data_IF_758228100410
#
_entry.id   IF_758228100410
#
_cell.length_a   1.000
_cell.length_b   1.000
_cell.length_c   1.000
_cell.angle_alpha   90.00
_cell.angle_beta   90.00
_cell.angle_gamma   90.00
#
_symmetry.space_group_name_H-M   'P 1'
#
loop_
_entity.id
_entity.type
_entity.pdbx_description
1 polymer ?
#
# COMPACT_ATOMS: atom_id res chain seq x y z
N UNK A 1 -1.09 -2.69 -4.89
CA UNK A 1 0.23 -3.61 -4.77
C UNK A 1 1.88 -3.07 -5.00
N UNK A 2 2.22 -3.27 -4.19
CA UNK A 2 3.37 -3.26 -3.96
C UNK A 2 4.61 -4.38 -4.59
N UNK A 3 5.38 -4.17 -5.71
CA UNK A 3 6.60 -4.77 -5.63
C UNK A 3 7.98 -4.54 -4.71
N UNK A 4 8.57 -5.21 -4.48
CA UNK A 4 9.71 -4.54 -3.63
C UNK A 4 11.14 -5.80 -4.28
N UNK A 5 12.04 -5.00 -4.68
CA UNK A 5 13.76 -5.22 -5.14
C UNK A 5 14.10 -5.90 -3.83
N UNK A 6 14.84 -7.07 -3.42
CA UNK A 6 15.08 -7.56 -2.59
C UNK A 6 16.78 -8.12 -2.82
N UNK A 7 17.14 -7.75 -4.15
CA UNK A 7 18.26 -8.34 -4.56
C UNK A 7 19.53 -7.81 -3.63
N UNK A 8 20.63 -8.22 -3.98
CA UNK A 8 21.76 -8.05 -3.33
C UNK A 8 22.34 -6.75 -3.30
N UNK A 9 21.96 -6.22 -4.49
CA UNK A 9 22.12 -4.95 -4.80
C UNK A 9 21.64 -3.59 -4.24
N UNK A 10 20.40 -4.03 -3.54
CA UNK A 10 19.44 -3.32 -2.34
C UNK A 10 20.06 -3.29 -0.78
N UNK A 11 21.33 -3.98 -0.89
CA UNK A 11 22.13 -4.00 0.29
C UNK A 11 22.70 -2.85 0.67
N UNK A 12 23.00 -2.22 -0.77
CA UNK A 12 24.04 -1.47 -0.47
C UNK A 12 23.47 0.06 0.41
N UNK A 13 24.76 0.35 0.46
CA UNK A 13 24.29 2.02 1.84
C UNK A 13 23.89 3.00 0.63
N UNK A 14 22.80 3.74 1.00
CA UNK A 14 22.23 4.84 0.38
C UNK A 14 23.36 6.33 -0.26
N UNK A 15 23.50 6.33 -0.92
CA UNK A 15 25.16 7.39 -1.42
C UNK A 15 24.72 8.86 -0.89
N UNK A 16 23.29 9.33 -0.48
CA UNK A 16 23.34 10.57 0.13
C UNK A 16 22.84 10.53 1.74
N UNK A 17 23.21 11.13 2.52
CA UNK A 17 22.59 11.03 3.78
C UNK A 17 21.83 11.94 3.34
N UNK A 18 20.15 12.32 3.45
CA UNK A 18 19.54 13.18 3.73
C UNK A 18 19.61 13.74 4.98
N UNK A 19 19.32 15.06 5.73
CA UNK A 19 19.55 15.40 7.03
C UNK A 19 18.76 14.95 8.18
N UNK A 20 17.98 13.91 7.93
CA UNK A 20 16.75 13.68 8.50
C UNK A 20 16.59 12.42 9.01
N UNK A 21 17.36 11.48 8.36
CA UNK A 21 17.39 9.75 8.70
C UNK A 21 18.67 8.80 8.47
N UNK A 22 19.31 8.59 9.48
CA UNK A 22 20.23 7.05 9.36
C UNK A 22 19.57 6.77 8.24
N UNK A 23 19.38 6.75 6.96
CA UNK A 23 18.62 5.21 6.50
C UNK A 23 19.88 4.65 5.70
N UNK A 24 19.91 3.02 6.72
CA UNK A 24 21.58 2.49 6.35
C UNK A 24 21.40 1.92 4.89
N UNK A 25 20.41 0.60 4.54
CA UNK A 25 20.81 0.24 2.97
C UNK A 25 19.83 1.16 2.11
N UNK A 26 20.00 0.60 0.72
CA UNK A 26 18.56 1.06 0.02
C UNK A 26 17.50 0.06 0.12
N UNK A 27 17.69 -1.23 0.82
CA UNK A 27 16.61 -1.85 1.34
C UNK A 27 15.73 -1.42 2.15
N UNK A 28 16.13 -0.56 3.13
CA UNK A 28 15.83 -0.18 4.75
C UNK A 28 15.33 1.24 4.19
N UNK A 29 15.72 1.93 3.34
CA UNK A 29 15.04 2.93 2.72
C UNK A 29 13.79 2.62 2.27
N UNK A 30 13.54 1.83 1.43
CA UNK A 30 12.59 1.09 0.49
C UNK A 30 11.25 0.79 1.50
N UNK A 31 11.55 -0.26 2.78
CA UNK A 31 11.19 -0.77 3.88
C UNK A 31 10.38 0.10 4.60
N UNK A 32 11.09 1.39 4.66
CA UNK A 32 10.79 2.68 5.82
C UNK A 32 9.15 3.16 5.10
N UNK A 33 10.04 3.31 3.69
CA UNK A 33 8.93 4.12 2.49
C UNK A 33 7.76 2.95 2.71
N UNK A 34 7.87 1.73 2.40
CA UNK A 34 7.08 0.67 2.52
C UNK A 34 5.90 0.92 3.94
N UNK A 35 6.58 0.64 5.17
CA UNK A 35 6.29 1.07 6.29
C UNK A 35 5.38 2.26 6.22
N UNK A 36 5.58 3.44 6.12
CA UNK A 36 5.26 4.79 6.09
C UNK A 36 3.21 4.73 5.36
N UNK A 37 4.15 3.87 4.09
CA UNK A 37 2.62 3.72 3.24
C UNK A 37 1.44 2.86 3.67
N UNK A 38 1.88 1.68 4.58
CA UNK A 38 1.14 1.01 5.23
C UNK A 38 0.47 1.42 6.15
N UNK A 39 1.31 2.00 7.09
CA UNK A 39 0.62 2.73 8.35
C UNK A 39 -0.26 3.83 8.02
N UNK A 40 0.10 4.50 7.10
CA UNK A 40 -1.06 5.69 7.13
C UNK A 40 -2.24 5.21 6.15
N UNK A 41 -2.36 4.13 5.43
CA UNK A 41 -3.08 3.52 4.98
C UNK A 41 -4.32 2.91 6.42
N UNK A 42 -3.44 2.18 7.09
CA UNK A 42 -4.07 1.84 8.21
C UNK A 42 -4.77 2.81 9.23
N UNK A 43 -4.03 3.76 9.22
CA UNK A 43 -4.88 4.61 10.04
C UNK A 43 -5.67 5.82 9.34
N UNK A 44 -5.74 6.46 8.09
CA UNK A 44 -6.38 7.04 7.35
C UNK A 44 -7.35 6.56 5.96
N UNK A 45 -7.29 5.17 5.76
CA UNK A 45 -7.54 4.39 4.26
C UNK A 45 -8.25 3.13 4.85
N UNK A 46 -8.84 2.65 5.79
CA UNK A 46 -9.64 1.32 6.27
C UNK A 46 -10.05 0.91 5.34
N UNK A 47 -10.30 0.92 4.02
CA UNK A 47 -10.96 0.24 3.03
C UNK A 47 -9.79 0.09 1.85
N UNK A 48 -8.53 0.48 2.14
CA UNK A 48 -8.06 0.25 1.53
C UNK A 48 -7.20 -1.03 1.39
N UNK A 49 -7.20 -2.04 0.55
CA UNK A 49 -5.74 -3.18 0.34
C UNK A 49 -5.03 -2.96 0.23
N UNK A 50 -3.61 -3.85 0.25
CA UNK A 50 -2.37 -3.86 -0.06
C UNK A 50 -1.69 -5.42 0.04
N UNK A 51 -0.88 -5.27 -1.09
CA UNK A 51 -0.55 -6.40 -1.50
C UNK A 51 1.06 -6.48 -1.73
N UNK A 52 2.18 -7.23 -0.97
CA UNK A 52 3.50 -7.02 -0.92
C UNK A 52 4.29 -8.10 -1.70
N UNK A 53 4.69 -7.68 -2.78
CA UNK A 53 5.49 -8.99 -3.48
C UNK A 53 7.27 -8.84 -3.33
N UNK A 54 7.80 -9.43 -2.95
CA UNK A 54 9.24 -8.89 -2.90
C UNK A 54 10.22 -9.93 -4.11
N UNK A 55 10.55 -9.51 -5.05
CA UNK A 55 11.66 -10.59 -5.80
C UNK A 55 13.34 -10.23 -5.50
N UNK A 56 14.08 -11.18 -6.20
CA UNK A 56 15.28 -11.22 -5.74
C UNK A 56 15.36 -12.12 -4.27
N UNK A 57 14.77 -13.09 -3.72
CA UNK A 57 14.52 -13.65 -2.46
C UNK A 57 15.21 -14.48 -3.02
N UNK A 58 16.32 -15.09 -1.45
CA UNK A 58 16.53 -16.39 -1.54
C UNK A 58 15.58 -17.61 -1.31
N UNK A 59 14.43 -17.80 -0.70
CA UNK A 59 13.36 -18.16 -1.47
C UNK A 59 12.48 -18.13 -2.02
N UNK A 60 11.88 -18.85 -2.70
CA UNK A 60 10.49 -18.44 -3.57
C UNK A 60 8.95 -19.19 -2.80
N UNK A 61 8.51 -18.26 -2.50
CA UNK A 61 6.91 -18.06 -2.46
C UNK A 61 5.69 -17.79 -3.45
N UNK A 62 5.57 -18.49 -4.57
CA UNK A 62 4.23 -17.90 -5.28
C UNK A 62 3.28 -18.67 -5.48
N UNK A 63 2.49 -18.46 -6.50
CA UNK A 63 1.09 -19.57 -6.84
C UNK A 63 1.95 -19.69 -8.19
N UNK A 64 2.46 -19.47 -8.95
CA UNK A 64 2.46 -19.47 -9.98
C UNK A 64 3.60 -20.18 -10.43
N UNK A 65 4.49 -20.17 -9.51
CA UNK A 65 5.66 -21.20 -9.27
C UNK A 65 5.12 -22.56 -9.01
N UNK A 66 4.16 -22.65 -8.25
CA UNK A 66 3.39 -24.38 -8.14
C UNK A 66 2.70 -24.61 -8.89
N UNK A 67 2.20 -23.91 -9.95
CA UNK A 67 1.68 -24.02 -11.19
C UNK A 67 2.81 -25.08 -12.42
N UNK A 68 3.67 -24.11 -12.33
CA UNK A 68 4.88 -24.76 -13.34
C UNK A 68 6.29 -24.29 -12.45
N UNK A 69 7.08 -25.25 -11.85
CA UNK A 69 8.30 -25.33 -11.34
C UNK A 69 9.13 -24.74 -11.24
N UNK A 70 9.32 -24.22 -12.47
CA UNK A 70 10.64 -23.98 -13.30
C UNK A 70 10.74 -22.16 -13.58
N UNK A 71 9.45 -21.51 -13.43
CA UNK A 71 8.87 -20.60 -13.37
C UNK A 71 8.98 -19.71 -12.38
N UNK A 72 9.21 -18.16 -12.53
CA UNK A 72 9.12 -17.38 -11.56
C UNK A 72 9.68 -17.62 -10.12
N UNK A 73 11.43 -18.14 -10.42
CA UNK A 73 11.52 -18.30 -9.19
C UNK A 73 12.28 -16.96 -8.18
N UNK A 74 12.63 -17.14 -6.99
CA UNK A 74 13.45 -16.05 -5.95
C UNK A 74 12.22 -15.17 -6.09
N UNK A 75 10.86 -15.41 -6.09
CA UNK A 75 9.62 -14.35 -6.03
C UNK A 75 8.94 -14.82 -5.20
N UNK A 76 8.58 -13.69 -3.53
CA UNK A 76 7.93 -14.32 -2.21
C UNK A 76 7.06 -13.36 -1.94
N UNK A 77 6.06 -13.77 -2.21
CA UNK A 77 4.55 -12.84 -1.46
C UNK A 77 4.49 -12.90 -0.51
N UNK A 78 4.73 -11.66 -0.14
CA UNK A 78 5.12 -11.56 2.16
C UNK A 78 3.20 -11.62 2.42
N UNK A 79 2.43 -10.70 1.51
CA UNK A 79 0.91 -10.72 1.75
C UNK A 79 0.35 -10.49 0.16
N UNK A 80 -0.60 -11.53 0.51
CA UNK A 80 -1.73 -11.14 -0.52
C UNK A 80 -2.87 -10.09 -0.54
N UNK A 81 -3.29 -9.63 -1.39
CA UNK A 81 -4.04 -8.34 -1.84
C UNK A 81 -5.15 -8.66 -0.67
N UNK A 82 -5.20 -8.02 0.66
CA UNK A 82 -5.83 -8.01 1.88
C UNK A 82 -6.27 -6.66 2.15
N UNK A 83 -7.22 -6.57 3.27
CA UNK A 83 -7.51 -4.91 4.21
C UNK A 83 -6.29 -4.81 4.99
N UNK A 84 -5.24 -3.78 4.79
CA UNK A 84 -4.47 -3.79 6.04
C UNK A 84 -4.36 -4.17 7.47
N UNK A 85 -3.80 -4.79 8.07
CA UNK A 85 -3.90 -5.21 9.38
C UNK A 85 -2.84 -5.00 9.80
N UNK A 86 -2.37 -4.62 11.67
CA UNK A 86 -1.35 -4.97 11.97
C UNK A 86 0.02 -5.47 11.69
N UNK A 87 -0.32 -7.09 11.59
CA UNK A 87 0.42 -7.91 10.93
C UNK A 87 0.71 -7.84 10.01
N UNK A 88 0.54 -7.02 8.88
CA UNK A 88 1.38 -6.86 7.98
C UNK A 88 2.02 -5.94 8.05
N UNK A 89 1.71 -4.77 9.30
CA UNK A 89 2.83 -3.88 9.44
C UNK A 89 4.39 -4.73 10.14
N UNK A 90 3.65 -5.57 11.02
CA UNK A 90 4.75 -6.42 11.29
C UNK A 90 5.56 -7.39 10.66
N UNK A 91 5.10 -8.09 9.63
CA UNK A 91 5.75 -8.61 8.31
C UNK A 91 6.55 -7.72 7.86
N UNK A 92 6.25 -6.53 7.37
CA UNK A 92 7.27 -5.07 6.95
C UNK A 92 8.24 -4.93 7.66
N UNK A 93 8.33 -4.88 8.89
CA UNK A 93 9.53 -5.00 9.40
C UNK A 93 10.02 -6.28 10.05
N UNK A 94 9.63 -7.45 9.29
CA UNK A 94 10.49 -8.49 9.32
C UNK A 94 11.07 -8.89 7.84
N UNK A 95 11.04 -8.09 7.04
CA UNK A 95 11.51 -8.03 5.67
C UNK A 95 12.76 -7.67 5.60
N UNK A 96 14.13 -8.68 4.85
CA UNK A 96 14.94 -8.32 4.87
C UNK A 96 15.61 -8.93 3.44
N UNK A 97 16.58 -8.34 2.80
CA UNK A 97 17.06 -8.25 1.35
C UNK A 97 18.15 -9.79 1.55
N UNK A 98 17.68 -10.25 0.25
CA UNK A 98 18.61 -11.49 0.23
C UNK A 98 20.61 -11.13 0.10
N UNK A 99 21.08 -12.67 0.97
CA UNK A 99 22.56 -12.41 0.82
C UNK A 99 23.54 -12.79 -0.13
N UNK A 100 22.50 -13.69 -1.10
CA UNK A 100 23.51 -14.19 -2.33
C UNK A 100 22.61 -13.55 -3.91
N UNK A 101 23.24 -13.78 -4.94
CA UNK A 101 23.20 -13.01 -5.87
C UNK A 101 22.20 -14.06 -6.50
N UNK A 102 20.92 -13.71 -7.23
CA UNK A 102 19.54 -14.40 -7.30
C UNK A 102 19.21 -13.99 -8.67
N UNK A 103 18.84 -14.79 -9.78
CA UNK A 103 18.46 -14.33 -11.21
C UNK A 103 17.16 -14.04 -11.43
N UNK A 104 15.85 -13.57 -10.14
CA UNK A 104 15.47 -13.00 -10.29
C UNK A 104 15.34 -11.53 -11.14
N UNK A 105 14.62 -11.33 -11.95
CA UNK A 105 14.27 -10.00 -12.82
C UNK A 105 12.85 -9.19 -12.38
N UNK A 106 12.75 -7.55 -12.43
CA UNK A 106 11.65 -7.14 -11.93
C UNK A 106 10.28 -7.68 -12.84
N UNK A 107 10.42 -8.27 -13.62
CA UNK A 107 9.16 -8.32 -14.72
C UNK A 107 8.47 -9.70 -14.07
N UNK A 108 9.21 -10.48 -13.77
CA UNK A 108 8.79 -11.89 -12.55
C UNK A 108 8.11 -11.28 -11.19
N UNK A 109 8.69 -10.32 -11.08
CA UNK A 109 7.93 -9.53 -9.41
C UNK A 109 6.63 -8.98 -10.19
N UNK A 110 6.52 -8.15 -10.97
CA UNK A 110 5.47 -7.32 -11.55
C UNK A 110 4.39 -8.60 -12.41
N UNK A 111 4.84 -9.88 -12.95
CA UNK A 111 3.82 -10.64 -13.35
C UNK A 111 3.22 -11.52 -12.11
N UNK A 112 4.45 -11.97 -11.21
CA UNK A 112 3.56 -12.18 -10.16
C UNK A 112 2.48 -11.25 -9.18
N UNK A 113 3.02 -10.19 -9.07
CA UNK A 113 1.91 -9.17 -8.35
C UNK A 113 0.81 -9.00 -9.26
N UNK A 114 0.90 -8.78 -10.69
CA UNK A 114 -0.54 -8.00 -11.46
C UNK A 114 -1.25 -9.59 -11.47
N UNK A 115 -0.68 -11.53 -11.35
CA UNK A 115 -1.80 -12.25 -11.22
C UNK A 115 -2.69 -12.11 -9.54
N UNK A 116 -1.66 -11.84 -8.52
CA UNK A 116 -2.55 -11.67 -7.49
C UNK A 116 -3.24 -10.32 -7.65
N UNK A 117 -3.09 -9.67 -8.33
CA UNK A 117 -4.22 -8.36 -8.80
C UNK A 117 -5.57 -9.05 -9.52
N UNK A 118 -5.63 -9.75 -10.28
CA UNK A 118 -6.40 -10.24 -11.25
C UNK A 118 -7.20 -10.88 -10.17
N UNK A 119 -6.69 -11.89 -9.41
CA UNK A 119 -7.50 -12.80 -8.88
C UNK A 119 -8.27 -12.22 -7.45
N UNK A 120 -7.81 -11.05 -7.51
CA UNK A 120 -8.20 -10.39 -6.11
C UNK A 120 -9.60 -9.49 -6.72
N UNK A 121 -9.46 -8.76 -7.79
CA UNK A 121 -9.95 -7.82 -8.55
C UNK A 121 -11.29 -8.36 -8.98
N UNK A 122 -10.86 -9.97 -9.64
CA UNK A 122 -12.51 -10.33 -10.40
C UNK A 122 -13.83 -10.15 -9.79
N UNK A 123 -14.62 -9.51 -10.59
CA UNK A 123 -15.66 -8.89 -10.36
C UNK A 123 -16.20 -7.85 -9.18
N UNK A 124 -14.98 -7.31 -8.89
CA UNK A 124 -14.93 -6.01 -8.03
C UNK A 124 -14.27 -5.00 -8.67
N UNK A 125 -14.90 -3.83 -8.06
CA UNK A 125 -14.60 -2.35 -8.89
C UNK A 125 -13.67 -1.92 -7.91
N UNK A 126 -12.58 -1.88 -8.07
CA UNK A 126 -10.94 -0.94 -7.66
C UNK A 126 -10.23 0.21 -8.41
N UNK A 127 -9.76 1.11 -7.68
CA UNK A 127 -8.78 1.97 -8.08
C UNK A 127 -7.26 1.29 -7.80
N UNK A 128 -6.64 0.44 -9.23
CA UNK A 128 -5.79 -0.21 -9.10
C UNK A 128 -4.25 0.42 -9.46
N UNK A 129 -3.67 0.16 -8.01
CA UNK A 129 -2.31 1.08 -8.52
C UNK A 129 -1.17 -0.18 -8.33
N UNK A 130 0.17 -0.69 -8.89
CA UNK A 130 0.99 -1.07 -8.88
C UNK A 130 2.12 0.11 -8.38
N UNK A 131 3.14 -0.30 -7.38
CA UNK A 131 4.17 0.40 -7.39
C UNK A 131 5.11 -0.69 -6.95
N UNK A 132 6.27 0.09 -7.71
CA UNK A 132 7.15 -1.16 -8.01
C UNK A 132 8.91 0.16 -7.26
N UNK A 133 9.29 -0.48 -6.26
CA UNK A 133 10.49 -0.22 -5.31
C UNK A 133 11.85 -0.66 -5.72
N UNK A 134 12.67 -0.51 -7.23
CA UNK A 134 13.73 -1.05 -7.23
C UNK A 134 15.35 0.36 -7.34
N UNK A 135 16.14 -0.50 -7.70
CA UNK A 135 17.74 0.30 -7.76
C UNK A 135 18.18 0.36 -9.54
N UNK A 136 16.84 -0.85 -9.84
CA UNK A 136 17.06 -0.70 -11.28
C UNK A 136 18.69 -1.28 -11.57
N UNK A 137 19.46 -1.91 -10.91
CA UNK A 137 21.19 -2.64 -10.91
C UNK A 137 20.34 -4.13 -11.90
N UNK A 138 19.68 -4.93 -11.69
CA UNK A 138 20.07 -6.19 -12.30
C UNK A 138 19.35 -5.66 -13.85
N UNK A 139 19.52 -6.80 -14.60
CA UNK A 139 19.69 -6.69 -16.11
C UNK A 139 17.95 -7.62 -16.16
N UNK A 140 17.21 -7.44 -16.93
CA UNK A 140 15.91 -7.94 -17.45
C UNK A 140 16.63 -9.19 -18.55
N UNK A 141 15.90 -10.00 -17.95
CA UNK A 141 16.15 -11.78 -18.83
C UNK A 141 15.65 -11.86 -19.86
N UNK A 142 14.41 -11.93 -19.67
CA UNK A 142 13.53 -12.27 -20.96
C UNK A 142 12.64 -10.99 -21.72
N UNK A 143 13.14 -10.24 -23.04
CA UNK A 143 12.24 -9.18 -23.47
C UNK A 143 10.95 -9.41 -23.66
N UNK A 144 10.69 -10.66 -24.09
CA UNK A 144 9.16 -11.31 -24.49
C UNK A 144 8.32 -10.79 -23.38
N UNK A 145 8.57 -10.86 -21.94
CA UNK A 145 7.90 -10.68 -21.12
C UNK A 145 7.13 -9.34 -20.55
N UNK A 146 7.94 -8.12 -21.49
CA UNK A 146 7.56 -6.97 -21.60
C UNK A 146 6.16 -6.80 -22.27
N UNK A 147 6.12 -7.48 -23.24
CA UNK A 147 4.66 -7.38 -24.13
C UNK A 147 3.92 -7.87 -23.11
N UNK A 148 3.65 -8.79 -22.89
CA UNK A 148 2.75 -9.67 -21.66
C UNK A 148 2.19 -8.35 -20.65
N UNK A 149 3.43 -7.85 -20.09
CA UNK A 149 3.33 -7.19 -18.95
C UNK A 149 2.56 -5.84 -19.31
N UNK A 150 2.97 -5.24 -20.28
CA UNK A 150 1.99 -4.37 -20.97
C UNK A 150 0.78 -4.64 -21.28
N UNK A 151 0.37 -5.67 -21.66
CA UNK A 151 -1.38 -6.15 -22.24
C UNK A 151 -1.79 -6.21 -21.21
N UNK A 152 -1.22 -6.66 -19.95
CA UNK A 152 -1.56 -7.14 -18.74
C UNK A 152 -1.85 -5.61 -18.21
N UNK A 153 -1.27 -4.89 -17.56
CA UNK A 153 -1.42 -3.40 -17.23
C UNK A 153 -2.68 -2.51 -17.94
N UNK A 154 -2.60 -3.07 -19.29
CA UNK A 154 -3.53 -2.36 -20.06
C UNK A 154 -5.17 -2.76 -20.18
N UNK A 155 -5.07 -4.17 -19.75
CA UNK A 155 -6.38 -4.67 -19.75
C UNK A 155 -7.12 -4.79 -18.10
N UNK A 156 -5.99 -4.52 -17.10
CA UNK A 156 -6.55 -4.21 -16.17
C UNK A 156 -6.64 -2.64 -15.54
N UNK A 157 -6.38 -1.92 -16.41
CA UNK A 157 -6.55 -0.28 -15.85
C UNK A 157 -5.68 -0.29 -14.52
N UNK A 158 -4.42 -0.71 -14.54
CA UNK A 158 -3.31 -0.76 -13.32
C UNK A 158 -2.93 0.86 -13.77
N UNK A 159 -2.55 1.53 -12.78
CA UNK A 159 -1.87 2.57 -12.54
C UNK A 159 -0.08 2.27 -12.11
N UNK A 160 0.74 2.06 -12.98
CA UNK A 160 2.48 2.03 -13.45
C UNK A 160 2.67 3.33 -12.06
N UNK A 161 3.25 2.73 -11.28
CA UNK A 161 4.45 3.85 -10.52
C UNK A 161 5.69 3.18 -9.79
N UNK A 162 6.41 3.97 -11.01
CA UNK A 162 8.24 2.79 -10.46
C UNK A 162 8.66 4.38 -9.84
N UNK A 163 9.57 3.57 -8.33
CA UNK A 163 10.10 3.97 -7.37
C UNK A 163 11.64 3.93 -7.39
N UNK A 164 12.51 4.47 -8.34
CA UNK A 164 13.76 4.53 -8.16
C UNK A 164 14.63 4.61 -6.81
N UNK A 165 15.49 3.99 -5.87
CA UNK A 165 16.23 4.31 -4.60
C UNK A 165 17.78 4.95 -5.31
N UNK A 166 17.80 5.94 -5.18
CA UNK A 166 17.76 7.13 -4.43
C UNK A 166 16.61 8.09 -4.18
N UNK A 167 16.44 7.78 -5.79
CA UNK A 167 15.32 9.61 -5.49
C UNK A 167 13.72 8.82 -5.16
N UNK A 168 13.20 9.11 -4.00
CA UNK A 168 12.04 8.59 -3.69
C UNK A 168 11.09 9.97 -3.54
N UNK A 169 10.43 10.10 -4.80
CA UNK A 169 9.29 11.22 -5.45
C UNK A 169 8.31 10.75 -5.75
N UNK A 170 7.02 11.60 -4.24
CA UNK A 170 5.57 11.75 -4.62
C UNK A 170 4.89 10.89 -4.48
N UNK A 171 3.92 11.34 -2.62
CA UNK A 171 3.23 11.56 -2.36
C UNK A 171 1.78 11.78 -3.49
N UNK A 172 1.66 10.91 -4.26
CA UNK A 172 0.22 11.46 -5.08
C UNK A 172 -1.31 11.23 -4.66
N UNK A 173 -2.02 12.18 -4.50
CA UNK A 173 -3.28 12.86 -3.67
C UNK A 173 -4.56 12.60 -4.75
N UNK A 174 -5.35 11.45 -4.18
CA UNK A 174 -6.46 11.25 -4.50
C UNK A 174 -7.15 12.56 -4.55
N UNK A 175 -8.05 13.23 -5.67
CA UNK A 175 -8.74 14.57 -5.34
C UNK A 175 -10.28 14.04 -5.42
N UNK A 176 -10.94 13.95 -4.23
CA UNK A 176 -12.47 13.94 -3.98
C UNK A 176 -13.10 15.26 -4.43
N UNK A 177 -14.28 15.23 -5.11
CA UNK A 177 -15.19 16.40 -5.35
C UNK A 177 -15.87 16.25 -3.69
N UNK A 178 -15.83 17.76 -3.44
CA UNK A 178 -16.76 17.95 -2.23
C UNK A 178 -18.01 18.09 -2.50
N UNK A 179 -18.25 19.14 -3.75
CA UNK A 179 -19.52 19.24 -4.11
C UNK A 179 -19.43 18.99 -5.54
N UNK A 180 -20.81 18.89 -5.98
CA UNK A 180 -21.25 18.97 -7.43
C UNK A 180 -22.68 19.74 -7.34
N UNK A 181 -22.40 20.99 -8.03
CA UNK A 181 -23.92 21.65 -8.15
C UNK A 181 -23.37 22.94 -9.06
N UNK A 182 -24.82 23.75 -9.20
CA UNK A 182 -24.79 24.55 -10.39
C UNK A 182 -24.11 25.82 -9.67
N UNK A 183 -23.19 26.67 -10.36
CA UNK A 183 -23.11 28.16 -10.18
C UNK A 183 -24.01 29.01 -10.97
N UNK A 184 -24.86 29.34 -9.76
CA UNK A 184 -25.80 30.24 -10.54
C UNK A 184 -25.53 32.20 -10.92
N UNK A 185 -26.03 32.18 -11.76
CA UNK A 185 -25.86 33.84 -12.00
C UNK A 185 -27.06 34.77 -12.11
N UNK A 186 -27.69 34.70 -10.98
CA UNK A 186 -28.93 35.18 -11.40
C UNK A 186 -29.83 34.00 -11.81
N UNK A 187 -31.40 34.37 -11.99
CA UNK A 187 -31.93 33.18 -12.02
C UNK A 187 -31.86 32.53 -13.16
N UNK A 188 -31.54 33.59 -14.42
CA UNK A 188 -31.41 33.21 -16.09
C UNK A 188 -30.44 32.16 -16.45
N UNK A 189 -29.14 32.26 -15.70
CA UNK A 189 -28.08 31.14 -15.76
C UNK A 189 -27.40 30.66 -14.70
N UNK A 190 -27.04 29.28 -15.37
CA UNK A 190 -26.62 28.34 -14.10
C UNK A 190 -25.11 27.51 -15.12
N UNK A 191 -24.21 27.41 -14.47
CA UNK A 191 -23.00 26.48 -14.68
C UNK A 191 -22.84 25.62 -14.06
N UNK A 192 -22.89 23.78 -14.46
CA UNK A 192 -22.70 23.11 -13.58
C UNK A 192 -21.23 22.86 -13.43
N UNK A 193 -21.08 22.69 -12.31
CA UNK A 193 -19.77 23.20 -11.26
C UNK A 193 -19.53 22.07 -10.23
N UNK A 194 -18.08 21.43 -10.41
CA UNK A 194 -17.18 20.61 -9.78
C UNK A 194 -16.35 21.41 -8.60
N UNK A 195 -16.57 20.88 -7.28
CA UNK A 195 -15.91 21.90 -6.20
C UNK A 195 -14.69 21.02 -5.63
N UNK A 196 -13.79 21.13 -5.37
CA UNK A 196 -12.70 20.27 -5.30
C UNK A 196 -11.64 21.70 -3.78
N UNK A 197 -11.52 20.82 -2.74
CA UNK A 197 -10.99 21.31 -1.52
C UNK A 197 -9.18 21.28 -1.91
N UNK A 198 -8.77 22.40 -2.38
CA UNK A 198 -7.23 22.57 -2.25
C UNK A 198 -6.34 22.25 -1.78
N UNK A 199 -6.95 22.88 -0.35
CA UNK A 199 -6.02 22.95 1.31
C UNK A 199 -7.34 22.51 2.34
N UNK A 200 -6.76 21.01 3.02
CA UNK A 200 -7.86 20.77 3.80
C UNK A 200 -6.88 20.29 5.75
N UNK A 201 -7.02 21.01 6.56
CA UNK A 201 -6.26 20.61 7.75
C UNK A 201 -6.52 19.02 7.77
N UNK A 202 -5.10 18.14 8.18
CA UNK A 202 -5.26 16.51 8.55
C UNK A 202 -5.63 16.68 9.61
N UNK A 203 -6.82 16.21 9.89
CA UNK A 203 -6.92 15.87 12.16
C UNK A 203 -6.66 14.58 11.68
N UNK A 204 -6.44 14.33 13.18
CA UNK A 204 -6.02 12.68 13.98
C UNK A 204 -7.14 12.42 14.03
N UNK A 205 -7.63 10.76 14.12
CA UNK A 205 -8.88 10.70 14.47
C UNK A 205 -9.18 10.42 15.73
N UNK A 206 -10.00 10.81 16.02
CA UNK A 206 -10.40 10.75 17.49
C UNK A 206 -10.46 9.73 18.45
N UNK A 207 -9.12 10.07 19.44
CA UNK A 207 -9.39 8.36 20.72
C UNK A 207 -11.01 8.44 21.36
N UNK A 208 -11.37 7.33 21.68
CA UNK A 208 -12.42 7.16 22.32
C UNK A 208 -11.69 6.47 23.53
N UNK A 209 -12.80 6.95 24.45
CA UNK A 209 -12.61 6.45 26.20
C UNK A 209 -12.73 5.18 26.48
N UNK A 210 -12.17 4.12 26.60
CA UNK A 210 -12.44 2.42 27.04
C UNK A 210 -12.33 2.01 28.65
N UNK A 211 -12.88 2.11 29.41
CA UNK A 211 -12.82 1.26 30.74
C UNK A 211 -12.07 -0.30 30.31
N UNK A 212 -10.94 -0.64 30.84
CA UNK A 212 -10.96 -1.83 31.02
C UNK A 212 -11.33 -3.35 31.86
N UNK A 213 -12.06 -2.27 32.99
CA UNK A 213 -12.86 -3.12 33.79
C UNK A 213 -14.27 -3.63 33.09
N UNK A 214 -14.62 -2.78 32.45
CA UNK A 214 -15.88 -3.22 31.58
C UNK A 214 -15.49 -3.94 30.49
N UNK A 215 -13.84 -4.28 30.42
CA UNK A 215 -13.81 -4.95 28.67
C UNK A 215 -13.58 -6.76 29.40
N UNK A 216 -13.82 -6.36 30.81
CA UNK A 216 -13.79 -8.20 31.51
C UNK A 216 -14.87 -8.62 32.14
N UNK A 217 -15.85 -7.63 32.06
CA UNK A 217 -17.64 -7.75 32.66
C UNK A 217 -18.33 -9.10 31.34
N UNK A 218 -18.68 -9.74 31.75
CA UNK A 218 -19.87 -10.76 31.05
C UNK A 218 -21.05 -10.28 30.65
N UNK A 219 -21.58 -8.97 31.37
CA UNK A 219 -23.48 -8.41 31.23
C UNK A 219 -22.56 -7.52 30.81
N UNK A 220 -23.24 -7.39 29.46
CA UNK A 220 -23.70 -6.76 28.24
C UNK A 220 -25.20 -6.54 27.98
N UNK A 221 -25.09 -5.07 27.72
CA UNK A 221 -26.51 -4.59 26.97
C UNK A 221 -26.88 -5.19 25.37
N UNK A 222 -27.54 -5.24 25.34
CA UNK A 222 -27.40 -5.82 23.59
C UNK A 222 -26.91 -4.98 22.40
N UNK A 223 -27.30 -3.68 23.09
CA UNK A 223 -26.59 -2.65 22.14
C UNK A 223 -25.15 -1.68 22.27
N UNK A 224 -24.72 -2.27 22.85
CA UNK A 224 -23.53 -1.79 23.86
C UNK A 224 -21.91 -2.19 23.25
N UNK A 225 -20.97 -1.77 22.80
CA UNK A 225 -19.95 -2.04 22.77
C UNK A 225 -19.09 -2.74 23.86
N UNK A 226 -18.47 -3.22 24.11
CA UNK A 226 -17.87 -4.10 25.00
C UNK A 226 -16.58 -3.10 25.80
N UNK A 227 -16.85 -2.53 26.95
CA UNK A 227 -15.54 -1.52 27.49
C UNK A 227 -15.87 0.10 27.26
N UNK A 228 -16.89 0.26 26.25
CA UNK A 228 -17.30 1.84 25.93
C UNK A 228 -17.70 2.51 27.19
N UNK A 229 -17.17 3.59 27.36
CA UNK A 229 -17.80 4.96 28.49
C UNK A 229 -18.49 5.60 27.85
N UNK A 230 -19.68 5.66 28.26
CA UNK A 230 -20.89 6.88 28.15
C UNK A 230 -20.68 7.65 28.79
N UNK A 231 -20.40 9.16 27.87
CA UNK A 231 -19.99 10.46 28.23
C UNK A 231 -21.65 10.85 28.86
N UNK A 232 -22.23 10.93 29.58
CA UNK A 232 -23.35 12.37 30.15
C UNK A 232 -23.04 13.35 30.46
N UNK A 233 -23.80 14.20 29.61
CA UNK A 233 -23.60 15.45 30.04
C UNK A 233 -24.63 15.94 30.68
N UNK A 234 -24.40 16.51 32.34
CA UNK A 234 -25.47 16.79 33.11
C UNK A 234 -25.30 18.92 33.00
N UNK A 235 -26.39 19.39 32.94
CA UNK A 235 -26.45 20.71 33.07
C UNK A 235 -27.07 21.27 34.17
N UNK A 236 -27.09 22.13 35.18
CA UNK A 236 -28.07 22.62 35.68
C UNK A 236 -28.27 24.46 35.59
N UNK A 237 -29.57 24.48 35.56
CA UNK A 237 -30.26 25.85 35.42
C UNK A 237 -29.86 26.21 36.10
N UNK A 238 -29.14 27.77 36.28
CA UNK A 238 -29.45 28.57 37.77
C UNK A 238 -30.45 29.03 38.32
#
# INVERSE_FOLDING_TARGET
MIVLDASVAMRSPLAEVTRKVEVGSRFEAAKSAIQGIVNQKLLFRKNDEVGIVMYGTEGTDNQLNADDDNSYKHVTVVSSVAPVTIDLAKQVLAMEAASVETPADVLDGIIVALDLMIRRTDNKKYDKRLVVITDAATRINNPSDMEVVCTMIQNLDVHLQIMCVPILFVNRFHETTKMRGNLEFGDAMSIPVYVFAKVLEATIPSLQKESQVAKQSTTYAEDDAPGKVRMERTSFAP
#
